data_IF_863875650646
#
_entry.id   IF_863875650646
#
_cell.length_a   1.000
_cell.length_b   1.000
_cell.length_c   1.000
_cell.angle_alpha   90.00
_cell.angle_beta   90.00
_cell.angle_gamma   90.00
#
_symmetry.space_group_name_H-M   'P 1'
#
loop_
_entity.id
_entity.type
_entity.pdbx_description
1 polymer ?
#
# COMPACT_ATOMS: atom_id res chain seq x y z
N UNK A 1 34.85 -32.40 19.87
CA UNK A 1 33.89 -30.88 20.63
C UNK A 1 33.37 -30.25 19.58
N UNK A 2 31.84 -30.35 19.70
CA UNK A 2 30.90 -30.05 18.58
C UNK A 2 30.25 -28.63 19.07
N UNK A 3 30.77 -27.88 17.59
CA UNK A 3 30.25 -26.74 17.64
C UNK A 3 28.66 -26.66 16.98
N UNK A 4 27.73 -27.44 17.64
CA UNK A 4 26.30 -27.37 17.54
C UNK A 4 25.40 -26.57 18.31
N UNK A 5 25.33 -25.12 17.60
CA UNK A 5 24.63 -23.88 18.19
C UNK A 5 23.41 -24.00 17.15
N UNK A 6 21.92 -24.92 17.88
CA UNK A 6 20.70 -24.00 17.03
C UNK A 6 20.76 -22.68 17.11
N UNK A 7 20.82 -21.83 16.06
CA UNK A 7 20.23 -20.86 15.60
C UNK A 7 18.84 -20.74 15.03
N UNK A 8 18.20 -19.81 15.98
CA UNK A 8 16.35 -19.83 15.44
C UNK A 8 17.01 -18.30 14.75
N UNK A 9 16.52 -18.18 13.23
CA UNK A 9 16.35 -16.70 12.57
C UNK A 9 15.36 -15.88 12.89
N UNK A 10 15.56 -15.03 13.33
CA UNK A 10 14.09 -14.18 13.99
C UNK A 10 13.72 -14.00 12.95
N UNK A 11 11.63 -13.91 12.92
CA UNK A 11 10.93 -13.72 12.15
C UNK A 11 11.14 -12.55 11.34
N UNK A 12 10.44 -12.07 9.82
CA UNK A 12 10.65 -10.76 9.92
C UNK A 12 9.59 -9.65 10.35
N UNK A 13 10.01 -8.71 10.53
CA UNK A 13 9.47 -7.72 11.12
C UNK A 13 8.17 -7.75 10.11
N UNK A 14 7.02 -6.89 10.89
CA UNK A 14 5.88 -6.88 10.64
C UNK A 14 5.10 -5.52 11.35
N UNK A 15 4.68 -4.84 9.82
CA UNK A 15 4.14 -3.65 10.44
C UNK A 15 2.91 -3.46 9.88
N UNK A 16 1.90 -3.17 10.57
CA UNK A 16 0.42 -2.58 9.92
C UNK A 16 -0.05 -1.35 9.97
N UNK A 17 -0.11 -0.86 8.71
CA UNK A 17 -1.54 0.50 8.93
C UNK A 17 -2.37 0.48 7.93
N UNK A 18 -3.49 1.36 9.03
CA UNK A 18 -4.38 1.57 8.43
C UNK A 18 -5.09 3.33 7.83
N UNK A 19 -5.02 3.72 6.91
CA UNK A 19 -5.14 5.30 6.42
C UNK A 19 -6.02 5.23 5.35
N UNK A 20 -6.90 6.99 5.29
CA UNK A 20 -7.63 6.96 4.37
C UNK A 20 -6.90 8.11 3.13
N UNK A 21 -7.16 7.93 1.75
CA UNK A 21 -6.53 8.46 1.00
C UNK A 21 -7.39 9.77 0.92
N UNK A 22 -6.36 11.26 0.73
CA UNK A 22 -6.79 12.64 0.54
C UNK A 22 -7.07 12.98 -0.60
N UNK A 23 -7.72 14.39 -0.64
CA UNK A 23 -7.86 14.75 -2.00
C UNK A 23 -7.12 14.36 -3.11
N UNK A 24 -5.93 14.06 -3.24
CA UNK A 24 -5.16 13.67 -4.39
C UNK A 24 -5.01 12.40 -4.43
N UNK A 25 -6.06 11.13 -3.59
CA UNK A 25 -5.71 10.31 -3.67
C UNK A 25 -4.52 9.31 -2.84
N UNK A 26 -3.90 9.89 -2.26
CA UNK A 26 -2.90 10.22 -1.36
C UNK A 26 -2.82 9.33 -0.45
N UNK A 27 -2.32 8.49 0.23
CA UNK A 27 -1.89 8.25 2.17
C UNK A 27 -0.68 7.83 2.03
N UNK A 28 -0.11 8.25 2.94
CA UNK A 28 1.26 7.83 3.51
C UNK A 28 1.31 7.04 4.70
N UNK A 29 1.73 5.99 4.73
CA UNK A 29 2.26 5.59 6.23
C UNK A 29 3.40 5.62 6.79
N UNK A 30 3.59 5.64 8.11
CA UNK A 30 4.72 6.38 8.71
C UNK A 30 4.69 4.71 9.38
N UNK A 31 6.17 4.35 9.32
CA UNK A 31 6.51 3.45 9.90
C UNK A 31 7.47 3.53 11.50
N UNK A 32 7.39 2.81 12.19
CA UNK A 32 8.08 2.90 14.04
C UNK A 32 9.82 3.53 13.66
N UNK A 33 10.12 4.19 13.81
CA UNK A 33 12.15 4.16 13.72
C UNK A 33 12.63 2.87 14.03
N UNK A 34 13.33 2.61 13.04
CA UNK A 34 14.11 1.48 13.59
C UNK A 34 13.27 -0.05 13.24
N UNK A 35 11.87 0.30 12.52
CA UNK A 35 11.45 -1.31 12.31
C UNK A 35 11.16 -1.47 11.17
N UNK A 36 12.25 -1.07 10.13
CA UNK A 36 12.85 -1.22 9.28
C UNK A 36 14.12 -1.17 8.65
N UNK A 37 15.25 -1.87 8.50
CA UNK A 37 16.94 -1.19 8.05
C UNK A 37 17.07 -1.16 6.42
N UNK A 38 15.73 -1.41 5.54
CA UNK A 38 15.64 -1.15 4.38
C UNK A 38 14.28 -0.79 3.72
N UNK A 39 13.83 -0.22 2.78
CA UNK A 39 12.75 -0.37 2.14
C UNK A 39 11.62 -1.51 2.05
N UNK A 40 10.63 -1.83 2.99
CA UNK A 40 9.65 -2.86 3.34
C UNK A 40 9.05 -3.57 2.45
N UNK A 41 8.54 -5.13 1.77
CA UNK A 41 7.91 -5.46 1.38
C UNK A 41 6.57 -4.83 1.37
N UNK A 42 6.05 -4.12 0.92
CA UNK A 42 4.38 -2.94 1.18
C UNK A 42 3.68 -4.41 0.55
N UNK A 43 2.23 -4.99 1.36
CA UNK A 43 1.20 -5.71 0.48
C UNK A 43 0.27 -4.66 1.10
N UNK A 44 -0.77 -4.28 0.19
CA UNK A 44 -2.31 -3.21 0.20
C UNK A 44 -3.31 -3.71 -0.43
N UNK A 45 -3.97 -3.47 0.41
CA UNK A 45 -5.40 -3.95 0.07
C UNK A 45 -6.54 -2.48 0.42
N UNK A 46 -7.32 -2.33 -0.32
CA UNK A 46 -8.22 -1.36 -0.32
C UNK A 46 -9.52 -1.99 0.43
N UNK A 47 -9.87 -1.04 0.85
CA UNK A 47 -11.76 -0.61 1.58
C UNK A 47 -12.46 0.26 1.13
N UNK A 48 -13.97 -0.16 0.63
CA UNK A 48 -14.66 0.69 -0.02
C UNK A 48 -14.61 1.65 -0.97
N UNK A 49 -13.83 1.30 -2.19
CA UNK A 49 -13.45 2.08 -3.56
C UNK A 49 -14.62 2.03 -4.49
N UNK A 50 -15.49 2.64 -4.07
CA UNK A 50 -16.25 3.09 -5.61
C UNK A 50 -15.36 3.22 -6.50
N UNK A 51 -15.93 2.55 -7.77
CA UNK A 51 -15.04 3.12 -9.16
C UNK A 51 -13.70 2.67 -8.99
N UNK A 52 -13.08 1.20 -8.45
CA UNK A 52 -11.64 1.37 -8.26
C UNK A 52 -10.81 1.29 -9.49
N UNK A 53 -10.08 1.54 -9.82
CA UNK A 53 -9.21 1.77 -11.11
C UNK A 53 -8.00 0.78 -11.17
N UNK A 54 -7.08 1.61 -9.90
CA UNK A 54 -5.61 1.09 -9.25
C UNK A 54 -5.17 1.27 -8.19
N UNK A 55 -4.38 0.73 -7.35
CA UNK A 55 -3.71 1.06 -6.15
C UNK A 55 -1.87 1.09 -6.25
N UNK A 56 -1.32 1.81 -6.11
CA UNK A 56 0.39 1.77 -6.62
C UNK A 56 0.74 2.68 -5.58
N UNK A 57 2.13 2.03 -5.01
CA UNK A 57 3.22 2.43 -4.49
C UNK A 57 3.81 3.52 -5.11
N UNK A 58 3.93 4.92 -4.87
CA UNK A 58 4.29 6.09 -5.01
C UNK A 58 5.51 5.85 -4.59
N UNK A 59 6.02 6.12 -3.52
CA UNK A 59 7.17 6.34 -2.96
C UNK A 59 7.34 5.30 -2.04
N UNK A 60 8.27 4.32 -1.53
CA UNK A 60 8.92 3.33 -0.64
C UNK A 60 10.16 4.08 0.15
N UNK A 61 10.35 3.51 1.23
CA UNK A 61 11.19 3.96 2.45
C UNK A 61 11.36 3.01 3.59
N UNK A 62 12.55 2.86 4.30
CA UNK A 62 12.46 2.10 5.92
C UNK A 62 11.48 2.82 7.00
N UNK A 63 11.75 4.16 6.32
CA UNK A 63 10.75 5.18 7.56
C UNK A 63 9.19 5.27 7.11
N UNK A 64 9.13 5.43 5.60
CA UNK A 64 7.69 5.55 5.44
C UNK A 64 7.19 5.11 3.94
N UNK A 65 5.81 4.69 3.37
CA UNK A 65 5.42 3.95 2.42
C UNK A 65 4.13 5.05 1.86
N UNK A 66 4.26 5.49 0.50
CA UNK A 66 2.72 6.44 -0.02
C UNK A 66 2.58 5.70 -1.06
N UNK A 67 0.88 5.46 -0.80
CA UNK A 67 0.36 5.20 -1.88
C UNK A 67 -0.85 6.26 -2.96
N UNK A 68 -0.56 6.00 -3.94
CA UNK A 68 -2.01 6.30 -4.44
C UNK A 68 -2.97 5.58 -4.99
N UNK A 69 -4.44 6.14 -4.92
CA UNK A 69 -5.31 5.10 -5.58
C UNK A 69 -6.15 6.05 -6.51
N UNK A 70 -6.40 5.77 -7.73
CA UNK A 70 -7.42 5.65 -8.72
C UNK A 70 -8.76 5.28 -8.84
N UNK A 71 -9.56 6.28 -9.21
CA UNK A 71 -10.53 5.80 -9.36
C UNK A 71 -11.44 6.23 -10.86
N UNK A 72 -11.82 5.45 -11.75
CA UNK A 72 -12.42 5.75 -12.93
C UNK A 72 -13.64 5.36 -12.96
N UNK A 73 -14.85 6.28 -13.31
CA UNK A 73 -15.94 5.68 -13.85
C UNK A 73 -15.81 5.44 -15.03
N UNK A 74 -17.15 4.37 -15.25
CA UNK A 74 -17.27 3.65 -16.59
C UNK A 74 -17.55 4.35 -17.05
N UNK A 75 -17.80 4.92 -18.51
CA UNK A 75 -18.86 5.60 -19.40
C UNK A 75 -19.11 4.83 -20.42
N UNK A 76 -20.57 5.38 -20.79
CA UNK A 76 -21.18 4.08 -22.00
C UNK A 76 -21.34 5.24 -23.03
N UNK A 77 -20.60 5.52 -24.04
CA UNK A 77 -20.56 6.24 -25.11
C UNK A 77 -21.28 5.57 -26.27
N UNK A 78 -22.94 6.14 -26.79
CA UNK A 78 -22.93 5.16 -27.73
C UNK A 78 -23.17 4.06 -28.22
N UNK A 79 -23.18 3.59 -26.99
CA UNK A 79 -23.55 2.01 -26.62
C UNK A 79 -21.42 1.54 -26.42
N UNK A 80 -20.56 1.97 -26.13
CA UNK A 80 -19.21 1.55 -26.25
C UNK A 80 -18.91 1.81 -24.67
N UNK A 81 -18.89 0.86 -23.80
CA UNK A 81 -18.30 0.90 -23.04
C UNK A 81 -16.68 1.55 -22.99
N UNK A 82 -16.57 2.67 -22.07
CA UNK A 82 -14.85 3.01 -22.00
C UNK A 82 -14.90 3.43 -21.19
N UNK A 83 -13.64 2.81 -20.27
CA UNK A 83 -13.33 3.46 -19.37
C UNK A 83 -12.78 4.87 -19.30
N UNK A 84 -12.95 5.69 -18.37
CA UNK A 84 -12.34 6.63 -17.98
C UNK A 84 -11.08 7.40 -17.75
N UNK A 85 -10.27 8.71 -18.04
CA UNK A 85 -9.21 9.14 -17.44
C UNK A 85 -9.61 8.86 -15.84
N UNK A 86 -8.35 8.11 -15.42
CA UNK A 86 -8.19 8.15 -13.53
C UNK A 86 -8.30 9.07 -13.50
N UNK A 87 -9.16 9.37 -12.33
CA UNK A 87 -8.97 10.29 -11.09
C UNK A 87 -8.72 9.96 -9.93
N UNK A 88 -7.97 10.94 -8.92
CA UNK A 88 -7.81 10.58 -7.92
C UNK A 88 -8.88 10.22 -7.52
N UNK A 89 -8.75 9.20 -6.21
CA UNK A 89 -9.94 8.79 -5.21
C UNK A 89 -9.75 8.95 -3.97
N UNK A 90 -10.11 9.78 -3.63
CA UNK A 90 -10.41 10.58 -1.75
C UNK A 90 -11.01 9.48 -1.27
N UNK A 91 -10.88 9.28 0.16
CA UNK A 91 -11.77 8.85 0.84
C UNK A 91 -11.72 7.24 1.01
N UNK A 92 -10.94 6.44 0.12
CA UNK A 92 -10.60 5.33 0.00
C UNK A 92 -9.91 5.05 1.27
N UNK A 93 -10.08 3.58 2.05
CA UNK A 93 -9.47 3.39 3.23
C UNK A 93 -8.50 1.89 2.77
N UNK A 94 -7.31 2.49 2.69
CA UNK A 94 -5.92 1.54 2.35
C UNK A 94 -5.61 0.99 3.75
N UNK A 95 -5.38 -0.62 3.54
CA UNK A 95 -4.95 -1.10 4.77
C UNK A 95 -3.69 -1.49 3.96
N UNK A 96 -2.28 -1.17 4.59
CA UNK A 96 -1.21 -1.59 4.70
C UNK A 96 -0.44 -2.48 5.47
N UNK A 97 0.08 -3.68 4.85
CA UNK A 97 1.00 -4.75 5.78
C UNK A 97 2.44 -5.01 5.12
N UNK A 98 3.61 -4.24 5.80
CA UNK A 98 4.97 -4.38 5.65
C UNK A 98 5.15 -5.09 6.44
N UNK A 99 6.63 -5.85 5.53
CA UNK A 99 7.08 -7.24 6.06
C UNK A 99 8.82 -6.94 5.75
N UNK A 100 9.62 -6.96 6.37
CA UNK A 100 10.92 -6.63 6.19
C UNK A 100 11.75 -6.73 7.56
N UNK A 101 13.08 -6.71 7.33
CA UNK A 101 13.95 -6.70 8.34
C UNK A 101 14.83 -5.17 8.52
#
# INVERSE_FOLDING_TARGET
MGTEGAYVRPGPRIERATGVTDGSGNVTFTWPVGAFSAAPVVTLATQGASAFRSCSITANSAASTTVNVLASAGVTLLGIGVLAVGAPAAGVTVHAHAAGT
#
